data_IF_018363128401
#
_entry.id   IF_018363128401
#
_cell.length_a   1.000
_cell.length_b   1.000
_cell.length_c   1.000
_cell.angle_alpha   90.00
_cell.angle_beta   90.00
_cell.angle_gamma   90.00
#
_symmetry.space_group_name_H-M   'P 1'
#
loop_
_entity.id
_entity.type
_entity.pdbx_description
1 polymer ?
#
# COMPACT_ATOMS: atom_id res chain seq x y z
N UNK A 1 12.30 30.31 20.20
CA UNK A 1 11.57 28.79 20.49
C UNK A 1 11.73 28.14 18.90
N UNK A 2 11.95 27.02 19.00
CA UNK A 2 12.50 26.25 17.83
C UNK A 2 11.35 25.42 17.66
N UNK A 3 10.64 25.83 16.28
CA UNK A 3 9.99 25.06 15.36
C UNK A 3 9.97 23.68 15.42
N UNK A 4 10.23 22.46 15.49
CA UNK A 4 10.40 21.36 15.15
C UNK A 4 9.46 21.14 14.29
N UNK A 5 10.09 21.34 12.79
CA UNK A 5 9.10 20.69 11.59
C UNK A 5 9.39 19.59 11.97
N UNK A 6 8.14 18.39 11.58
CA UNK A 6 8.57 16.74 11.34
C UNK A 6 9.32 17.27 10.07
N UNK A 7 10.43 16.17 10.36
CA UNK A 7 11.16 15.61 9.36
C UNK A 7 10.70 14.48 8.55
N UNK A 8 10.04 15.19 7.55
CA UNK A 8 9.54 14.32 5.91
C UNK A 8 10.28 12.85 5.68
N UNK A 9 10.60 12.38 6.61
CA UNK A 9 11.42 10.89 5.84
C UNK A 9 10.50 10.66 4.32
N UNK A 10 10.81 11.26 3.45
CA UNK A 10 9.81 10.46 1.99
C UNK A 10 11.24 9.47 1.97
N UNK A 11 11.01 8.17 2.20
CA UNK A 11 11.19 7.06 2.01
C UNK A 11 10.57 6.77 1.10
N UNK A 12 11.47 6.43 -0.14
CA UNK A 12 10.09 5.56 -1.59
C UNK A 12 9.93 4.64 -0.85
N UNK A 13 8.37 4.35 -1.36
CA UNK A 13 8.14 2.82 -1.11
C UNK A 13 8.34 1.69 -1.67
N UNK A 14 8.99 0.81 -0.66
CA UNK A 14 9.91 -0.02 -1.25
C UNK A 14 8.85 -1.39 -1.77
N UNK A 15 8.46 -0.95 -3.13
CA UNK A 15 6.85 -2.19 -3.81
C UNK A 15 8.05 -3.73 -3.75
N UNK A 16 7.03 -4.28 -3.36
CA UNK A 16 7.65 -5.57 -3.73
C UNK A 16 8.14 -6.43 -5.21
N UNK A 17 9.42 -6.71 -4.60
CA UNK A 17 10.09 -7.10 -6.27
C UNK A 17 9.81 -8.90 -6.54
N UNK A 18 8.59 -9.51 -6.01
CA UNK A 18 8.29 -10.37 -5.97
C UNK A 18 7.44 -11.16 -4.68
N UNK A 19 6.18 -11.85 -4.57
CA UNK A 19 6.07 -12.46 -3.38
C UNK A 19 6.60 -13.54 -2.10
N UNK A 20 7.64 -13.74 -2.24
CA UNK A 20 8.65 -14.58 -1.49
C UNK A 20 9.69 -13.23 -1.45
N UNK A 21 9.57 -12.07 -1.11
CA UNK A 21 10.62 -10.85 -1.15
C UNK A 21 9.90 -10.10 0.01
N UNK A 22 9.77 -10.54 1.40
CA UNK A 22 9.76 -9.58 1.95
C UNK A 22 10.34 -8.70 2.64
N UNK A 23 10.38 -7.48 2.72
CA UNK A 23 10.78 -6.45 3.45
C UNK A 23 10.82 -5.96 4.85
N UNK A 24 11.27 -5.66 5.73
CA UNK A 24 11.15 -5.10 6.84
C UNK A 24 10.00 -3.72 6.61
N UNK A 25 8.78 -4.17 7.69
CA UNK A 25 7.94 -3.41 7.61
C UNK A 25 7.72 -2.75 9.42
N UNK A 26 7.73 -1.80 9.60
CA UNK A 26 7.36 -1.14 11.15
C UNK A 26 6.20 -2.41 11.55
N UNK A 27 6.08 -2.68 12.91
CA UNK A 27 5.49 -3.46 13.42
C UNK A 27 3.75 -3.61 13.27
N UNK A 28 3.40 -4.46 13.18
CA UNK A 28 1.98 -4.85 12.50
C UNK A 28 1.00 -3.94 13.52
N UNK A 29 1.51 -4.01 14.68
CA UNK A 29 0.57 -2.71 15.88
C UNK A 29 0.51 -1.73 15.97
N UNK A 30 2.08 -1.39 15.58
CA UNK A 30 2.83 0.10 15.43
C UNK A 30 2.12 1.17 14.11
N UNK A 31 2.23 0.00 13.05
CA UNK A 31 2.18 0.68 11.77
C UNK A 31 0.25 1.09 12.04
N UNK A 32 0.40 2.73 11.59
CA UNK A 32 -0.88 3.12 11.12
C UNK A 32 -0.40 3.98 9.83
N UNK A 33 -1.22 3.32 8.76
CA UNK A 33 -1.18 4.05 7.15
C UNK A 33 -2.26 4.75 8.36
N UNK A 34 -2.15 5.97 7.60
CA UNK A 34 -3.47 7.43 8.21
C UNK A 34 -4.51 6.75 7.89
N UNK A 35 -5.61 6.70 8.69
CA UNK A 35 -6.73 6.20 8.81
C UNK A 35 -7.91 6.89 7.36
N UNK A 36 -7.69 7.85 7.19
CA UNK A 36 -7.76 8.49 6.31
C UNK A 36 -8.03 7.46 4.85
N UNK A 37 -7.23 7.51 4.57
CA UNK A 37 -6.35 6.34 3.66
C UNK A 37 -6.84 4.86 3.82
N UNK A 38 -7.22 4.25 4.52
CA UNK A 38 -7.50 3.32 4.99
C UNK A 38 -9.11 2.38 4.06
N UNK A 39 -8.79 1.88 2.76
CA UNK A 39 -9.62 1.44 2.53
C UNK A 39 -10.63 0.33 3.01
N UNK A 40 -9.84 -0.66 3.34
CA UNK A 40 -10.21 -1.57 4.76
C UNK A 40 -9.09 -2.26 4.96
N UNK A 41 -9.08 -3.08 6.24
CA UNK A 41 -8.04 -3.35 7.25
C UNK A 41 -8.49 -4.63 7.54
N UNK A 42 -7.97 -6.34 7.77
CA UNK A 42 -8.23 -7.06 8.78
C UNK A 42 -7.56 -8.18 8.38
N UNK A 43 -7.48 -9.10 9.26
CA UNK A 43 -6.74 -10.82 9.08
C UNK A 43 -7.66 -11.64 8.04
N UNK A 44 -7.25 -12.42 7.44
CA UNK A 44 -7.62 -12.85 6.18
C UNK A 44 -6.70 -14.03 5.51
N UNK A 45 -7.55 -15.21 5.43
CA UNK A 45 -7.15 -16.30 5.19
C UNK A 45 -5.91 -16.34 3.58
N UNK A 46 -4.46 -16.65 3.28
CA UNK A 46 -4.50 -16.12 2.19
C UNK A 46 -3.44 -16.70 1.79
N UNK A 47 -2.84 -17.26 0.45
CA UNK A 47 -1.44 -17.33 -0.18
C UNK A 47 -0.96 -16.77 -1.20
N UNK A 48 -0.17 -16.66 -1.09
CA UNK A 48 0.83 -15.75 -2.59
C UNK A 48 1.57 -16.60 -3.15
N UNK A 49 1.40 -16.61 -4.44
CA UNK A 49 2.30 -17.04 -5.94
C UNK A 49 3.04 -16.34 -6.41
N UNK A 50 4.09 -16.60 -6.22
CA UNK A 50 5.43 -15.58 -6.97
C UNK A 50 5.60 -16.29 -8.16
N UNK A 51 5.28 -15.54 -9.41
CA UNK A 51 5.75 -16.39 -10.94
C UNK A 51 6.83 -16.52 -11.04
N UNK A 52 7.49 -17.58 -11.40
CA UNK A 52 8.84 -17.15 -11.75
C UNK A 52 9.00 -16.49 -13.39
N UNK A 53 10.12 -15.71 -13.32
CA UNK A 53 10.51 -15.49 -14.63
C UNK A 53 11.40 -16.34 -15.73
N UNK A 54 11.42 -17.38 -14.82
CA UNK A 54 12.49 -18.37 -15.89
C UNK A 54 11.22 -19.60 -15.74
N UNK A 55 10.83 -19.78 -17.25
CA UNK A 55 9.89 -20.84 -17.67
C UNK A 55 10.22 -22.30 -17.15
N UNK A 56 11.41 -23.03 -16.61
CA UNK A 56 11.89 -23.99 -16.21
C UNK A 56 11.46 -24.59 -14.87
N UNK A 57 11.52 -23.15 -14.03
CA UNK A 57 11.54 -22.60 -13.05
C UNK A 57 10.10 -23.21 -12.31
N UNK A 58 9.73 -23.87 -11.36
CA UNK A 58 8.11 -24.16 -10.55
C UNK A 58 8.39 -22.52 -10.12
N UNK A 59 6.90 -21.95 -10.12
CA UNK A 59 6.36 -21.21 -9.20
C UNK A 59 6.30 -21.43 -7.82
N UNK A 60 6.83 -20.22 -6.75
CA UNK A 60 6.89 -20.06 -5.36
C UNK A 60 5.28 -20.03 -4.86
N UNK A 61 4.91 -20.88 -4.06
CA UNK A 61 3.51 -20.95 -3.47
C UNK A 61 4.06 -20.84 -2.03
N UNK A 62 3.53 -19.49 -1.34
CA UNK A 62 3.68 -19.29 0.18
C UNK A 62 2.54 -20.33 0.63
N UNK A 63 2.77 -20.71 1.90
CA UNK A 63 1.42 -21.58 2.82
C UNK A 63 0.32 -20.93 2.83
N UNK A 64 -1.06 -21.27 2.87
CA UNK A 64 -1.74 -21.01 3.04
C UNK A 64 -2.22 -20.42 4.65
N UNK A 65 -2.31 -18.93 5.09
CA UNK A 65 -2.22 -18.78 6.25
C UNK A 65 -3.13 -17.37 6.49
N UNK A 66 -3.20 -16.85 7.74
CA UNK A 66 -4.41 -16.39 8.36
C UNK A 66 -2.92 -14.54 8.23
N UNK A 67 -3.19 -13.65 7.12
CA UNK A 67 -2.38 -12.81 7.19
C UNK A 67 -2.97 -11.16 7.67
N UNK A 68 -2.35 -10.39 8.34
CA UNK A 68 -2.87 -9.00 8.58
C UNK A 68 -2.34 -8.02 6.96
N UNK A 69 -3.75 -7.11 6.17
CA UNK A 69 -3.91 -7.16 5.24
C UNK A 69 -4.48 -5.77 5.23
N UNK A 70 -3.81 -4.85 4.63
CA UNK A 70 -4.48 -3.30 4.43
C UNK A 70 -5.00 -2.62 3.27
N UNK A 71 -5.21 -2.58 2.64
CA UNK A 71 -5.43 -1.75 1.67
C UNK A 71 -6.32 -0.68 1.37
N UNK A 72 -5.58 0.15 0.88
CA UNK A 72 -5.40 1.52 1.05
C UNK A 72 -6.35 2.51 -0.64
N UNK A 73 -6.68 4.09 0.09
CA UNK A 73 -6.94 4.70 -1.03
C UNK A 73 -6.04 5.15 -2.21
N UNK A 74 -4.63 5.11 -1.56
CA UNK A 74 -3.77 5.16 -3.04
C UNK A 74 -3.10 4.22 -3.32
N UNK A 75 -4.07 2.51 -3.80
CA UNK A 75 -3.76 1.88 -4.98
C UNK A 75 -2.77 1.00 -4.09
N UNK A 76 -2.61 0.72 -2.64
CA UNK A 76 -1.80 0.00 -2.89
C UNK A 76 -1.88 -0.88 -1.20
N UNK A 77 -1.54 -2.36 -1.50
CA UNK A 77 -2.00 -3.18 -0.49
C UNK A 77 -0.57 -3.77 0.26
N UNK A 78 -0.74 -3.74 1.33
CA UNK A 78 -0.03 -4.66 2.38
C UNK A 78 -0.17 -5.28 2.69
N UNK A 79 0.47 -6.50 3.13
CA UNK A 79 0.00 -8.23 3.07
C UNK A 79 1.67 -8.31 4.48
N UNK A 80 1.18 -8.75 5.32
CA UNK A 80 2.12 -8.96 6.58
C UNK A 80 2.45 -10.70 6.16
N UNK A 81 3.49 -10.78 6.25
CA UNK A 81 3.94 -12.40 6.34
C UNK A 81 4.27 -12.89 8.32
N UNK A 82 5.00 -11.59 8.67
CA UNK A 82 4.90 -11.84 10.35
C UNK A 82 4.68 -10.39 10.72
N UNK A 83 5.09 -10.30 12.26
CA UNK A 83 4.95 -9.26 13.13
C UNK A 83 5.57 -7.81 12.66
N UNK A 84 6.84 -8.09 11.63
CA UNK A 84 7.66 -7.19 11.59
C UNK A 84 8.29 -6.91 10.01
N UNK A 85 7.49 -8.02 9.27
CA UNK A 85 7.64 -8.07 7.83
C UNK A 85 7.13 -8.35 6.79
N UNK A 86 6.40 -7.98 5.68
CA UNK A 86 5.56 -8.18 4.61
C UNK A 86 6.13 -7.66 2.88
N UNK A 87 4.92 -7.40 2.77
CA UNK A 87 5.14 -7.02 0.98
C UNK A 87 4.09 -5.69 1.36
N UNK A 88 4.51 -4.75 0.40
CA UNK A 88 3.70 -3.61 -0.33
C UNK A 88 3.44 -3.76 -2.06
N UNK A 89 2.25 -3.61 -2.30
CA UNK A 89 2.01 -4.14 -3.49
C UNK A 89 1.35 -3.18 -4.20
N UNK A 90 1.21 -2.69 -5.45
CA UNK A 90 0.76 -1.51 -6.20
C UNK A 90 -0.25 -2.40 -6.92
N UNK A 91 -1.73 -2.36 -6.21
CA UNK A 91 -2.91 -2.32 -6.79
C UNK A 91 -3.18 -2.11 -8.36
N UNK A 92 -3.16 -0.81 -8.39
CA UNK A 92 -2.87 -0.17 -9.99
C UNK A 92 -2.11 -1.70 -11.09
N UNK A 93 -0.90 -1.83 -10.45
CA UNK A 93 -0.27 -2.62 -11.77
C UNK A 93 -1.28 -4.27 -11.35
N UNK A 94 -2.30 -4.34 -11.62
CA UNK A 94 -3.50 -5.99 -11.45
C UNK A 94 -4.10 -5.32 -12.62
N UNK A 95 -3.74 -6.92 -13.16
CA UNK A 95 -4.56 -6.88 -14.18
C UNK A 95 -5.61 -7.41 -14.71
N UNK A 96 -6.31 -8.23 -13.43
CA UNK A 96 -7.50 -8.65 -13.16
C UNK A 96 -7.59 -9.07 -11.64
N UNK A 97 -8.71 -8.77 -11.55
CA UNK A 97 -9.15 -9.23 -9.91
C UNK A 97 -10.70 -9.99 -10.60
N UNK A 98 -10.49 -11.59 -9.94
CA UNK A 98 -11.34 -12.29 -10.44
C UNK A 98 -11.98 -12.64 -8.60
N UNK A 99 -13.32 -12.76 -8.78
CA UNK A 99 -14.31 -12.97 -7.36
C UNK A 99 -15.12 -14.43 -7.67
N UNK A 100 -14.59 -15.50 -7.07
CA UNK A 100 -15.80 -16.96 -7.48
C UNK A 100 -16.20 -17.25 -6.19
N UNK A 101 -17.61 -17.04 -6.30
CA UNK A 101 -18.04 -16.73 -5.10
C UNK A 101 -19.30 -18.31 -5.00
N UNK A 102 -19.40 -18.77 -3.85
CA UNK A 102 -20.50 -20.31 -3.64
C UNK A 102 -21.00 -20.14 -2.35
N UNK A 103 -22.13 -20.51 -2.08
CA UNK A 103 -22.60 -21.20 -0.62
C UNK A 103 -21.90 -22.34 -0.37
N UNK A 104 -21.64 -22.36 0.94
CA UNK A 104 -21.45 -23.69 1.27
C UNK A 104 -21.68 -23.91 2.37
N UNK A 105 -22.44 -25.04 3.01
CA UNK A 105 -23.07 -25.68 4.02
C UNK A 105 -21.63 -25.94 4.96
N UNK A 106 -21.72 -25.22 5.60
CA UNK A 106 -20.49 -25.66 6.97
C UNK A 106 -21.65 -26.21 8.03
N UNK A 107 -20.49 -27.21 9.26
CA UNK A 107 -21.00 -27.61 10.20
C UNK A 107 -21.79 -26.42 11.28
N UNK A 108 -21.45 -24.85 11.00
CA UNK A 108 -22.15 -24.26 11.76
C UNK A 108 -23.69 -23.44 11.21
N UNK A 109 -24.12 -24.30 9.93
CA UNK A 109 -25.25 -23.65 9.23
C UNK A 109 -24.35 -23.29 7.38
N UNK A 110 -25.41 -22.84 6.50
CA UNK A 110 -25.19 -22.44 5.47
C UNK A 110 -24.28 -20.76 5.37
N UNK A 111 -22.91 -20.96 4.75
CA UNK A 111 -22.20 -19.60 5.05
C UNK A 111 -21.78 -19.17 3.28
N UNK A 112 -21.73 -17.50 2.82
CA UNK A 112 -21.18 -17.51 1.69
C UNK A 112 -19.40 -17.64 1.90
N UNK A 113 -18.89 -18.43 1.05
CA UNK A 113 -17.31 -18.25 0.69
C UNK A 113 -17.19 -17.31 -0.78
N UNK A 114 -16.25 -16.73 -0.80
CA UNK A 114 -15.51 -16.29 -1.90
C UNK A 114 -13.76 -16.02 -1.72
N UNK A 115 -13.78 -16.91 -3.03
CA UNK A 115 -12.04 -16.36 -3.07
C UNK A 115 -11.55 -15.36 -4.02
N UNK A 116 -11.29 -14.33 -3.69
CA UNK A 116 -10.77 -13.53 -4.52
C UNK A 116 -9.20 -14.05 -5.06
N UNK A 117 -8.88 -13.75 -6.35
CA UNK A 117 -7.84 -13.96 -6.96
C UNK A 117 -7.37 -12.67 -7.59
N UNK A 118 -6.14 -11.92 -7.32
CA UNK A 118 -5.56 -10.67 -8.04
C UNK A 118 -4.13 -10.85 -8.37
N UNK A 119 -4.39 -10.53 -10.19
CA UNK A 119 -3.38 -10.91 -11.17
C UNK A 119 -2.85 -10.34 -11.24
N UNK A 120 -1.20 -9.86 -10.52
CA UNK A 120 -0.14 -8.78 -10.74
C UNK A 120 1.27 -8.92 -11.63
N UNK A 121 2.17 -8.65 -12.56
CA UNK A 121 2.90 -8.66 -13.30
C UNK A 121 3.59 -10.15 -12.46
N UNK A 122 4.14 -9.86 -11.34
CA UNK A 122 5.10 -10.67 -10.51
C UNK A 122 4.27 -11.77 -9.81
N UNK A 123 3.17 -12.25 -10.29
CA UNK A 123 2.88 -13.39 -9.81
C UNK A 123 1.00 -12.97 -9.18
N UNK A 124 0.64 -13.77 -7.97
CA UNK A 124 -0.94 -13.40 -7.72
C UNK A 124 -0.95 -13.70 -6.04
N UNK A 125 -2.05 -12.99 -5.75
CA UNK A 125 -2.25 -12.56 -4.32
C UNK A 125 -3.60 -13.65 -4.63
N UNK A 126 -3.79 -14.48 -3.40
CA UNK A 126 -5.15 -15.38 -3.45
C UNK A 126 -5.76 -14.94 -1.97
N UNK A 127 -6.88 -14.47 -1.58
CA UNK A 127 -7.68 -14.48 -0.48
C UNK A 127 -9.02 -15.02 -0.44
N UNK A 128 -9.30 -15.58 0.80
CA UNK A 128 -10.33 -16.43 1.46
C UNK A 128 -11.47 -16.13 1.98
N UNK A 129 -12.62 -14.63 1.62
CA UNK A 129 -13.10 -14.21 2.66
C UNK A 129 -14.79 -15.04 2.68
N UNK A 130 -15.31 -14.45 3.62
CA UNK A 130 -17.01 -14.99 3.86
C UNK A 130 -17.70 -14.08 4.33
N UNK A 131 -19.41 -14.31 4.21
CA UNK A 131 -20.06 -13.69 4.22
C UNK A 131 -20.26 -11.60 4.31
N UNK A 132 -20.29 -10.60 5.21
CA UNK A 132 -20.33 -9.28 4.90
C UNK A 132 -18.58 -9.35 4.66
N UNK A 133 -17.82 -9.87 4.96
CA UNK A 133 -16.50 -9.50 4.89
C UNK A 133 -16.25 -9.55 3.41
N UNK A 134 -16.90 -10.85 2.10
CA UNK A 134 -16.86 -10.51 1.21
C UNK A 134 -17.27 -9.09 0.14
N UNK A 135 -18.26 -8.12 0.87
CA UNK A 135 -18.29 -6.94 0.31
C UNK A 135 -17.57 -5.87 0.42
N UNK A 136 -16.50 -5.84 1.91
CA UNK A 136 -15.55 -4.81 2.17
C UNK A 136 -14.43 -5.16 1.50
N UNK A 137 -14.02 -6.73 1.20
CA UNK A 137 -13.03 -6.62 0.51
C UNK A 137 -12.52 -6.68 -0.82
N UNK A 138 -14.10 -6.76 -1.71
CA UNK A 138 -13.95 -6.77 -3.04
C UNK A 138 -14.26 -5.37 -3.51
N UNK A 139 -15.05 -4.78 -3.05
CA UNK A 139 -15.17 -3.04 -2.65
C UNK A 139 -13.58 -2.48 -2.57
N UNK A 140 -13.03 -2.83 -1.70
CA UNK A 140 -11.52 -1.96 -1.53
C UNK A 140 -10.79 -2.14 -1.87
N UNK A 141 -10.63 -3.76 -2.63
CA UNK A 141 -9.74 -4.01 -3.66
C UNK A 141 -10.02 -2.93 -5.30
N UNK A 142 -11.08 -3.15 -5.85
CA UNK A 142 -11.54 -2.61 -6.96
C UNK A 142 -11.55 -1.00 -6.69
N UNK A 143 -11.85 -0.62 -6.24
CA UNK A 143 -11.49 1.30 -5.55
C UNK A 143 -10.00 1.40 -5.81
N UNK A 144 -9.30 -0.04 -4.97
CA UNK A 144 -7.98 1.11 -4.81
C UNK A 144 -6.69 0.43 -6.44
N UNK A 145 -7.38 -0.54 -7.20
CA UNK A 145 -7.11 -0.94 -8.12
C UNK A 145 -7.59 -0.25 -9.65
N UNK A 146 -8.98 0.47 -9.52
CA UNK A 146 -8.92 1.42 -10.42
C UNK A 146 -8.42 3.05 -9.64
N UNK A 147 -7.88 3.49 -8.78
CA UNK A 147 -7.52 4.81 -8.04
C UNK A 147 -6.44 5.33 -9.14
N UNK A 148 -6.72 6.20 -9.48
CA UNK A 148 -5.73 6.71 -10.48
C UNK A 148 -4.40 6.82 -9.86
N UNK A 149 -3.38 7.04 -10.88
CA UNK A 149 -2.35 7.39 -10.21
C UNK A 149 -1.73 8.69 -9.60
N UNK A 150 -2.15 8.95 -8.39
CA UNK A 150 -1.11 9.89 -7.80
C UNK A 150 -0.08 10.47 -8.43
N UNK A 151 0.31 10.87 -9.37
CA UNK A 151 1.95 11.27 -9.37
C UNK A 151 2.68 11.97 -7.93
N UNK A 152 3.42 10.88 -7.57
CA UNK A 152 4.34 11.01 -6.23
C UNK A 152 4.05 12.54 -6.56
N UNK A 153 3.56 13.15 -5.32
CA UNK A 153 3.38 14.48 -5.16
C UNK A 153 4.85 14.84 -5.65
N UNK A 154 4.74 15.80 -7.27
CA UNK A 154 5.92 16.07 -7.31
C UNK A 154 6.00 17.86 -6.79
N UNK A 155 6.69 17.73 -5.41
CA UNK A 155 6.64 18.91 -4.39
C UNK A 155 7.56 19.59 -4.97
N UNK A 156 7.11 20.44 -6.26
CA UNK A 156 7.80 21.83 -6.63
C UNK A 156 8.78 22.69 -6.10
N UNK A 157 10.06 22.91 -5.76
CA UNK A 157 10.48 23.74 -4.71
C UNK A 157 9.49 25.21 -4.23
N UNK A 158 9.07 25.65 -3.11
CA UNK A 158 8.79 26.62 -2.54
C UNK A 158 9.74 27.62 -3.58
N UNK A 159 9.37 28.98 -4.36
CA UNK A 159 9.80 29.16 -5.00
C UNK A 159 10.68 30.57 -3.87
N UNK A 160 11.87 31.00 -3.69
CA UNK A 160 12.44 31.49 -2.66
C UNK A 160 11.88 33.17 -2.25
N UNK A 161 11.31 33.06 -1.83
CA UNK A 161 10.65 34.47 -1.01
C UNK A 161 11.72 35.38 -1.30
N UNK A 162 11.14 37.11 -2.05
CA UNK A 162 12.02 37.51 -3.09
C UNK A 162 12.86 38.24 -1.29
N UNK A 163 14.33 38.48 -0.99
CA UNK A 163 14.96 38.85 -0.05
C UNK A 163 14.61 40.25 -0.20
N UNK A 164 14.00 41.24 0.14
CA UNK A 164 13.99 42.17 0.21
C UNK A 164 14.87 42.79 0.72
N UNK A 165 15.90 43.44 0.62
CA UNK A 165 17.19 44.56 0.21
C UNK A 165 17.02 45.60 0.84
N UNK A 166 16.63 45.72 2.58
CA UNK A 166 17.35 46.89 2.69
C UNK A 166 18.32 47.17 2.76
N UNK A 167 19.35 47.76 1.63
CA UNK A 167 20.17 48.08 2.01
C UNK A 167 20.30 49.85 1.84
N UNK A 168 20.64 50.38 2.93
CA UNK A 168 20.88 51.84 3.23
C UNK A 168 21.27 52.83 2.00
N UNK A 169 20.96 54.08 2.37
CA UNK A 169 21.23 54.88 1.66
C UNK A 169 22.19 55.73 2.35
N UNK A 170 23.72 56.01 2.35
CA UNK A 170 24.61 56.60 2.96
C UNK A 170 24.46 58.65 2.06
N UNK A 171 23.84 59.16 3.78
CA UNK A 171 24.08 60.38 3.53
C UNK A 171 25.61 60.99 3.47
N UNK A 172 25.73 62.01 2.31
CA UNK A 172 26.59 62.54 1.83
C UNK A 172 27.17 63.76 3.25
N UNK A 173 28.29 63.56 3.60
CA UNK A 173 29.15 64.56 4.64
C UNK A 173 29.44 66.08 4.28
N UNK A 174 28.51 67.04 4.77
CA UNK A 174 29.12 68.67 4.70
C UNK A 174 30.26 68.68 4.83
N UNK A 175 30.62 69.57 3.80
CA UNK A 175 32.09 70.61 4.27
C UNK A 175 31.80 72.17 3.81
N UNK A 176 32.11 72.57 4.76
CA UNK A 176 32.21 74.16 5.29
C UNK A 176 31.07 75.44 5.08
#
# INVERSE_FOLDING_TARGET
MSVHQPLERHEALQLAKGFNKFIPLPHVRRWKVHQTDVLHRGTVLSFLRTKSSFFLLPDDISSLKSRQITVTSHGYMVVYEDEDRGLIVNLRAASHVFCTADKYKGFKGPYTRCHIKIRLPRGNIHLFVRDAEIHKWTCAIMKASSSASSPATKIEPIPPIPSTSHHATPCCPTQR
#
